data_IF_010954702435
#
_entry.id   IF_010954702435
#
_cell.length_a   1.000
_cell.length_b   1.000
_cell.length_c   1.000
_cell.angle_alpha   90.00
_cell.angle_beta   90.00
_cell.angle_gamma   90.00
#
_symmetry.space_group_name_H-M   'P 1'
#
loop_
_entity.id
_entity.type
_entity.pdbx_description
1 polymer ?
#
# COMPACT_ATOMS: atom_id res chain seq x y z
N UNK A 1 5.38 -34.93 34.77
CA UNK A 1 4.40 -34.77 34.66
C UNK A 1 3.48 -33.52 34.88
N UNK A 2 3.26 -32.79 35.38
CA UNK A 2 2.62 -31.87 35.22
C UNK A 2 2.81 -30.58 34.15
N UNK A 3 3.99 -30.35 33.64
CA UNK A 3 4.71 -29.54 32.72
C UNK A 3 4.94 -30.19 31.31
N UNK A 4 4.80 -31.31 31.07
CA UNK A 4 4.76 -31.84 29.52
C UNK A 4 3.08 -32.08 29.12
N UNK A 5 2.39 -32.04 29.63
CA UNK A 5 0.85 -31.82 29.31
C UNK A 5 1.07 -30.06 28.92
N UNK A 6 1.15 -29.29 29.77
CA UNK A 6 1.59 -28.10 29.27
C UNK A 6 1.10 -27.54 28.40
N UNK A 7 2.88 -28.03 27.60
CA UNK A 7 3.82 -28.04 26.74
C UNK A 7 3.39 -28.28 25.75
N UNK A 8 2.66 -30.00 25.65
CA UNK A 8 1.87 -30.64 24.54
C UNK A 8 0.51 -29.71 24.08
N UNK A 9 0.28 -29.36 25.10
CA UNK A 9 -1.06 -28.36 24.63
C UNK A 9 -0.81 -26.66 23.93
N UNK A 10 0.62 -26.62 24.83
CA UNK A 10 0.60 -25.09 23.68
C UNK A 10 1.41 -25.48 22.71
N UNK A 11 1.81 -26.41 22.13
CA UNK A 11 2.09 -27.10 21.11
C UNK A 11 1.03 -27.50 20.06
N UNK A 12 0.04 -28.39 20.97
CA UNK A 12 -1.06 -28.59 19.54
C UNK A 12 -1.77 -27.22 18.95
N UNK A 13 -2.11 -25.77 19.99
CA UNK A 13 -2.53 -24.83 19.85
C UNK A 13 -1.63 -24.07 18.89
N UNK A 14 -0.59 -23.91 18.48
CA UNK A 14 0.09 -23.51 17.91
C UNK A 14 -0.22 -24.34 16.45
N UNK A 15 -0.50 -25.84 16.76
CA UNK A 15 -0.38 -26.45 15.03
C UNK A 15 -1.80 -26.42 14.59
N UNK A 16 -2.17 -26.33 15.78
CA UNK A 16 -3.91 -25.54 15.12
C UNK A 16 -4.09 -24.24 14.46
N UNK A 17 -3.38 -23.48 15.29
CA UNK A 17 -3.31 -21.88 14.42
C UNK A 17 -2.53 -21.75 12.89
N UNK A 18 -1.49 -22.98 12.72
CA UNK A 18 -1.05 -23.03 11.53
C UNK A 18 -1.82 -23.80 10.44
N UNK A 19 -2.86 -24.71 11.14
CA UNK A 19 -3.81 -25.45 9.97
C UNK A 19 -5.03 -24.66 9.92
N UNK A 20 -5.70 -24.04 10.80
CA UNK A 20 -7.01 -23.19 10.64
C UNK A 20 -6.67 -21.35 10.82
N UNK A 21 -5.61 -20.60 11.30
CA UNK A 21 -5.56 -20.01 11.16
C UNK A 21 -5.12 -19.25 9.97
N UNK A 22 -6.23 -18.84 9.00
CA UNK A 22 -6.24 -17.79 8.08
C UNK A 22 -5.59 -16.44 8.44
N UNK A 23 -4.74 -15.45 8.28
CA UNK A 23 -4.46 -14.36 8.78
C UNK A 23 -5.21 -13.84 10.22
N UNK A 24 -5.44 -13.84 11.54
CA UNK A 24 -5.89 -13.23 12.38
C UNK A 24 -5.42 -12.06 12.10
N UNK A 25 -6.59 -10.68 11.84
CA UNK A 25 -6.55 -9.58 11.50
C UNK A 25 -6.13 -9.02 12.82
N UNK A 26 -4.38 -8.80 12.34
CA UNK A 26 -3.64 -8.24 13.88
C UNK A 26 -4.26 -6.74 14.32
N UNK A 27 -5.07 -6.74 15.50
CA UNK A 27 -6.10 -5.07 15.45
C UNK A 27 -4.98 -3.84 15.35
N UNK A 28 -4.09 -4.19 16.06
CA UNK A 28 -2.66 -3.40 15.68
C UNK A 28 -2.38 -3.33 14.06
N UNK A 29 -2.53 -4.08 13.65
CA UNK A 29 -2.08 -4.04 12.06
C UNK A 29 -3.00 -3.21 11.47
N UNK A 30 -4.20 -3.03 11.74
CA UNK A 30 -5.42 -2.30 10.80
C UNK A 30 -5.17 -1.02 11.69
N UNK A 31 -5.10 -0.86 12.60
CA UNK A 31 -5.05 0.84 13.21
C UNK A 31 -3.81 1.25 12.63
N UNK A 32 -2.65 0.42 12.32
CA UNK A 32 -1.19 0.78 11.75
C UNK A 32 -1.17 1.17 10.37
N UNK A 33 -2.15 1.01 9.37
CA UNK A 33 -2.52 0.65 8.31
C UNK A 33 -3.41 2.47 8.15
N UNK A 34 -4.78 2.03 9.53
CA UNK A 34 -5.69 3.68 9.13
C UNK A 34 -5.12 4.98 9.52
N UNK A 35 -3.56 4.57 10.30
CA UNK A 35 -3.01 5.88 10.56
C UNK A 35 -1.77 6.29 9.76
N UNK A 36 -1.33 5.08 8.54
CA UNK A 36 -0.60 5.45 8.20
C UNK A 36 -1.50 6.26 7.06
N UNK A 37 -2.06 5.83 6.26
CA UNK A 37 -3.04 6.63 5.08
C UNK A 37 -3.86 8.16 5.65
N UNK A 38 -4.11 8.24 6.82
CA UNK A 38 -4.30 9.50 7.43
C UNK A 38 -3.27 10.71 7.23
N UNK A 39 -1.78 10.39 7.98
CA UNK A 39 -0.46 10.79 8.08
C UNK A 39 -0.69 11.23 6.16
N UNK A 40 -0.30 10.14 5.18
CA UNK A 40 -0.59 10.45 4.21
C UNK A 40 -1.43 11.24 3.01
N UNK A 41 -2.37 11.47 4.07
CA UNK A 41 -3.49 12.41 3.60
C UNK A 41 -3.11 14.19 4.33
N UNK A 42 -2.64 14.10 5.19
CA UNK A 42 -1.83 15.33 6.00
C UNK A 42 -1.00 16.00 5.21
N UNK A 43 0.42 14.92 5.09
CA UNK A 43 1.05 15.89 4.61
C UNK A 43 1.35 15.94 2.84
N UNK A 44 0.08 15.46 2.41
CA UNK A 44 -0.62 15.90 1.05
C UNK A 44 -1.32 16.99 0.59
N UNK A 45 -2.06 17.44 2.17
CA UNK A 45 -2.98 18.59 2.18
C UNK A 45 -1.49 19.99 2.55
N UNK A 46 -0.54 19.48 2.99
CA UNK A 46 0.76 20.73 3.45
C UNK A 46 0.92 20.74 2.65
N UNK A 47 1.46 19.77 1.52
CA UNK A 47 2.44 19.97 0.07
C UNK A 47 1.62 20.66 -0.76
N UNK A 48 0.02 20.60 -0.76
CA UNK A 48 -0.76 21.35 -1.36
C UNK A 48 -0.97 22.66 -1.51
N UNK A 49 -0.98 23.07 0.14
CA UNK A 49 -1.10 24.16 0.89
C UNK A 49 0.41 24.95 0.34
N UNK A 50 1.33 24.64 0.64
CA UNK A 50 2.93 25.13 0.08
C UNK A 50 3.10 25.52 -1.32
N UNK A 51 2.50 24.62 -2.17
CA UNK A 51 2.76 25.09 -3.67
C UNK A 51 1.22 26.07 -4.05
N UNK A 52 0.38 26.25 -3.20
CA UNK A 52 -0.38 27.54 -3.66
C UNK A 52 0.20 28.93 -2.97
N UNK A 53 1.14 28.93 -1.74
CA UNK A 53 1.86 30.15 -1.36
C UNK A 53 3.06 30.53 -2.11
N UNK A 54 3.71 29.56 -2.87
CA UNK A 54 5.07 30.00 -3.93
C UNK A 54 3.82 31.40 -5.08
N UNK A 55 3.84 32.15 -4.74
CA UNK A 55 3.26 32.99 -5.94
C UNK A 55 4.80 33.58 -5.83
N UNK A 56 5.30 33.77 -7.32
CA UNK A 56 6.75 34.63 -7.03
C UNK A 56 6.25 36.20 -6.47
N UNK A 57 7.34 36.33 -5.55
CA UNK A 57 7.65 37.36 -4.74
C UNK A 57 8.25 38.27 -5.36
N UNK A 58 7.25 39.49 -5.60
CA UNK A 58 7.63 40.87 -6.62
C UNK A 58 8.98 41.28 -6.51
N UNK A 59 9.19 41.48 -7.35
CA UNK A 59 11.11 41.88 -7.78
C UNK A 59 11.42 42.97 -7.11
N UNK A 60 12.41 43.30 -5.61
CA UNK A 60 12.64 43.92 -5.24
C UNK A 60 13.75 44.74 -5.77
N UNK A 61 13.06 46.16 -6.30
CA UNK A 61 13.75 47.19 -7.32
C UNK A 61 14.47 48.28 -6.02
N UNK A 62 16.03 47.52 -6.17
CA UNK A 62 17.02 47.73 -5.46
C UNK A 62 17.18 49.34 -5.88
N UNK A 63 16.89 50.46 -5.94
CA UNK A 63 16.85 51.84 -6.56
C UNK A 63 18.51 52.43 -5.89
N UNK A 64 19.05 52.75 -6.98
CA UNK A 64 21.10 53.44 -7.34
C UNK A 64 20.38 54.34 -6.41
N UNK A 65 21.39 54.80 -5.63
CA UNK A 65 21.63 56.59 -5.18
C UNK A 65 22.08 57.27 -6.48
N UNK A 66 21.69 58.66 -6.43
CA UNK A 66 21.92 59.12 -7.18
C UNK A 66 23.34 59.62 -7.71
N UNK A 67 24.28 58.90 -8.91
CA UNK A 67 25.32 58.86 -9.32
C UNK A 67 25.09 59.92 -10.60
N UNK A 68 25.38 61.39 -10.39
CA UNK A 68 25.26 62.30 -12.09
C UNK A 68 25.94 61.38 -13.20
N UNK A 69 24.89 61.31 -13.86
CA UNK A 69 25.19 60.38 -14.95
C UNK A 69 26.00 61.26 -15.93
N UNK A 70 26.93 60.78 -17.08
CA UNK A 70 27.02 61.34 -18.09
C UNK A 70 26.49 61.04 -19.81
N UNK A 71 26.21 62.22 -20.31
CA UNK A 71 25.67 61.47 -22.04
C UNK A 71 26.06 60.63 -22.09
N UNK A 72 27.27 59.65 -21.93
CA UNK A 72 27.74 58.36 -22.48
C UNK A 72 27.02 57.21 -21.78
N UNK A 73 26.21 57.26 -20.13
CA UNK A 73 26.04 56.50 -19.91
C UNK A 73 24.21 55.94 -20.34
N UNK A 74 23.97 57.28 -20.74
CA UNK A 74 22.42 57.26 -20.95
C UNK A 74 22.65 56.65 -22.69
N UNK A 75 23.56 56.80 -22.97
CA UNK A 75 23.06 55.92 -24.32
C UNK A 75 23.24 54.69 -24.02
N UNK A 76 24.33 53.88 -23.73
CA UNK A 76 24.29 52.79 -23.08
C UNK A 76 23.21 51.88 -22.59
N UNK A 77 22.77 53.07 -21.51
CA UNK A 77 21.41 52.21 -20.81
C UNK A 77 20.19 51.96 -22.10
N UNK A 78 20.07 52.87 -23.19
CA UNK A 78 19.27 52.66 -23.74
C UNK A 78 18.94 51.24 -24.83
N UNK A 79 20.51 51.37 -24.79
CA UNK A 79 21.10 50.35 -25.79
C UNK A 79 20.90 48.83 -24.70
N UNK A 80 21.22 48.82 -23.19
CA UNK A 80 20.97 47.73 -22.86
C UNK A 80 19.60 46.93 -22.91
N UNK A 81 18.75 48.50 -22.46
CA UNK A 81 17.37 48.38 -22.37
C UNK A 81 16.59 48.22 -23.73
N UNK A 82 17.18 48.23 -25.16
CA UNK A 82 16.56 47.74 -25.82
C UNK A 82 16.98 45.95 -26.07
N UNK A 83 17.81 45.88 -25.60
CA UNK A 83 18.82 44.30 -25.60
C UNK A 83 17.59 43.42 -24.59
N UNK A 84 17.32 44.28 -23.85
CA UNK A 84 16.41 43.65 -23.12
C UNK A 84 15.18 42.84 -23.34
N UNK A 85 14.60 44.16 -23.69
CA UNK A 85 13.10 44.14 -24.92
C UNK A 85 13.18 43.01 -25.72
N UNK A 86 14.43 42.74 -26.58
CA UNK A 86 14.44 41.86 -27.51
C UNK A 86 14.81 40.71 -26.72
N UNK A 87 15.69 40.35 -25.79
CA UNK A 87 15.52 39.17 -25.13
C UNK A 87 13.95 38.95 -24.33
N UNK A 88 13.35 39.53 -23.55
CA UNK A 88 11.84 39.38 -23.25
C UNK A 88 11.22 38.86 -24.51
N UNK A 89 11.32 39.08 -25.16
CA UNK A 89 10.33 39.49 -26.07
C UNK A 89 10.54 37.19 -26.93
N UNK A 90 11.88 37.38 -27.52
CA UNK A 90 12.33 36.13 -27.53
C UNK A 90 11.76 34.90 -26.84
N UNK A 91 11.50 35.36 -25.56
CA UNK A 91 11.79 34.55 -24.08
C UNK A 91 10.06 34.37 -24.10
N UNK A 92 9.19 35.69 -24.03
CA UNK A 92 7.55 35.10 -24.12
C UNK A 92 7.09 34.46 -25.47
N UNK A 93 7.85 34.78 -26.83
CA UNK A 93 8.17 33.55 -27.87
C UNK A 93 7.68 32.33 -27.81
N UNK A 94 9.02 32.12 -26.57
CA UNK A 94 9.49 30.69 -26.51
C UNK A 94 8.57 29.58 -25.37
N UNK A 95 8.18 30.79 -24.96
CA UNK A 95 7.57 30.53 -23.68
C UNK A 95 5.86 29.76 -24.33
N UNK A 96 5.27 30.92 -25.20
CA UNK A 96 4.02 30.95 -26.06
C UNK A 96 3.95 29.41 -26.66
N UNK A 97 5.24 29.47 -27.47
CA UNK A 97 5.34 28.29 -28.19
C UNK A 97 5.47 26.54 -27.43
N UNK A 98 5.95 26.28 -26.31
CA UNK A 98 5.89 25.80 -25.38
C UNK A 98 4.48 25.67 -24.73
N UNK A 99 3.54 26.78 -24.41
CA UNK A 99 2.41 26.36 -23.87
C UNK A 99 1.56 25.53 -24.94
N UNK A 100 1.62 26.22 -26.22
CA UNK A 100 1.02 25.68 -27.51
C UNK A 100 1.26 23.77 -27.75
N UNK A 101 2.20 23.29 -27.35
CA UNK A 101 2.72 21.82 -27.26
C UNK A 101 2.10 21.06 -25.96
N UNK A 102 1.57 21.53 -24.74
CA UNK A 102 1.33 21.52 -23.73
C UNK A 102 -0.36 21.25 -23.83
N UNK A 103 -0.99 22.70 -24.76
CA UNK A 103 -2.33 22.76 -24.31
C UNK A 103 -3.10 21.46 -25.49
N UNK A 104 -2.04 20.25 -26.14
CA UNK A 104 -3.03 18.55 -25.99
C UNK A 104 -2.97 17.63 -25.67
N UNK A 105 -2.14 18.10 -24.02
CA UNK A 105 -2.79 16.92 -22.83
C UNK A 105 -3.93 16.62 -22.48
N UNK A 106 -4.63 15.40 -22.95
CA UNK A 106 -5.78 14.96 -22.86
C UNK A 106 -6.49 14.92 -22.01
N UNK A 107 -7.98 14.84 -22.32
CA UNK A 107 -9.11 14.85 -21.38
C UNK A 107 -9.11 14.80 -19.72
N UNK A 108 -7.81 14.41 -19.10
CA UNK A 108 -7.37 14.31 -17.85
C UNK A 108 -6.22 14.96 -17.29
N UNK A 109 -6.10 15.79 -16.61
CA UNK A 109 -4.88 16.75 -15.99
C UNK A 109 -4.37 16.10 -15.40
N UNK A 110 -2.91 15.44 -15.19
CA UNK A 110 -1.73 15.04 -14.70
C UNK A 110 -2.45 14.78 -13.09
N UNK A 111 -2.29 15.80 -12.23
CA UNK A 111 -2.61 15.64 -11.03
C UNK A 111 -4.18 15.26 -10.54
N UNK A 112 -4.80 15.47 -11.74
CA UNK A 112 -6.14 14.62 -11.61
C UNK A 112 -6.54 13.07 -11.55
N UNK A 113 -5.65 12.39 -12.31
CA UNK A 113 -5.52 11.16 -12.41
C UNK A 113 -4.49 10.74 -11.75
N UNK A 114 -3.73 11.18 -10.91
CA UNK A 114 -2.74 10.94 -9.66
C UNK A 114 -4.12 10.99 -8.44
N UNK A 115 -4.86 11.89 -8.39
CA UNK A 115 -6.00 11.59 -6.99
C UNK A 115 -6.88 10.76 -7.72
N UNK A 116 -7.42 10.20 -8.50
CA UNK A 116 -8.04 9.15 -9.19
C UNK A 116 -7.89 8.15 -8.93
N UNK A 117 -6.26 7.80 -8.85
CA UNK A 117 -5.70 6.55 -8.71
C UNK A 117 -5.41 6.30 -7.41
N UNK A 118 -5.55 7.74 -6.55
CA UNK A 118 -5.43 7.13 -5.14
C UNK A 118 -6.74 6.73 -4.48
N UNK A 119 -7.60 7.61 -5.31
CA UNK A 119 -9.30 6.99 -4.56
C UNK A 119 -9.53 5.78 -4.96
N UNK A 120 -9.48 5.23 -5.91
CA UNK A 120 -9.30 3.84 -6.38
C UNK A 120 -8.69 2.66 -5.64
N UNK A 121 -7.17 3.32 -5.61
CA UNK A 121 -6.79 2.42 -4.82
C UNK A 121 -6.99 1.92 -3.37
N UNK A 122 -8.08 3.30 -2.64
CA UNK A 122 -8.16 3.49 -1.31
C UNK A 122 -9.71 2.63 -1.09
N UNK A 123 -10.65 2.91 -2.45
CA UNK A 123 -11.51 1.79 -2.41
C UNK A 123 -11.47 0.46 -2.66
N UNK A 124 -10.27 0.18 -3.45
CA UNK A 124 -10.10 -1.20 -3.98
C UNK A 124 -9.61 -2.17 -2.45
N UNK A 125 -8.90 -1.10 -1.52
CA UNK A 125 -8.65 -1.39 -0.26
C UNK A 125 -9.76 -1.82 0.89
N UNK A 126 -10.80 -0.90 0.50
CA UNK A 126 -11.65 -0.79 1.50
C UNK A 126 -12.58 -2.11 1.25
N UNK A 127 -12.66 -2.34 -0.10
CA UNK A 127 -13.92 -3.46 -0.16
C UNK A 127 -12.99 -4.79 -0.27
N UNK A 128 -11.54 -4.82 -0.25
CA UNK A 128 -10.97 -5.71 -0.19
C UNK A 128 -11.30 -6.55 1.41
N UNK A 129 -10.92 -5.23 2.49
CA UNK A 129 -11.39 -5.41 4.14
C UNK A 129 -12.71 -5.68 4.19
N UNK A 130 -14.09 -5.04 3.34
CA UNK A 130 -14.95 -5.27 3.37
C UNK A 130 -15.27 -6.95 3.43
N UNK A 131 -15.08 -7.19 2.17
CA UNK A 131 -15.46 -8.61 1.55
C UNK A 131 -14.73 -9.75 2.45
N UNK A 132 -13.73 -9.68 3.53
CA UNK A 132 -12.75 -10.64 4.49
C UNK A 132 -13.94 -10.29 5.45
N UNK A 133 -13.96 -9.15 6.21
CA UNK A 133 -14.93 -8.73 7.24
C UNK A 133 -16.08 -10.05 6.53
N UNK A 134 -17.09 -10.04 5.64
CA UNK A 134 -18.24 -10.73 5.34
C UNK A 134 -17.82 -12.36 5.06
N UNK A 135 -16.71 -12.59 4.44
CA UNK A 135 -16.69 -13.79 4.55
C UNK A 135 -16.21 -14.57 5.68
N UNK A 136 -15.43 -13.90 6.90
CA UNK A 136 -15.25 -14.12 7.87
C UNK A 136 -17.10 -14.68 9.08
N UNK A 137 -17.97 -13.49 8.35
CA UNK A 137 -19.38 -13.32 8.72
C UNK A 137 -19.53 -15.09 8.39
N UNK A 138 -19.81 -14.79 7.36
CA UNK A 138 -20.44 -16.56 6.66
C UNK A 138 -19.57 -17.56 7.51
N UNK A 139 -18.21 -17.60 7.07
CA UNK A 139 -17.69 -18.77 7.67
C UNK A 139 -17.86 -19.09 9.35
N UNK A 140 -18.10 -18.07 10.44
CA UNK A 140 -18.64 -18.24 11.30
C UNK A 140 -20.00 -19.05 11.24
N UNK A 141 -21.33 -18.06 10.35
CA UNK A 141 -22.43 -18.70 10.49
C UNK A 141 -22.59 -19.91 9.91
N UNK A 142 -21.57 -20.39 8.72
CA UNK A 142 -21.67 -21.60 8.18
C UNK A 142 -21.27 -22.80 9.20
N UNK A 143 -20.66 -22.45 10.04
CA UNK A 143 -19.17 -23.40 11.05
C UNK A 143 -20.61 -23.73 12.28
N UNK A 144 -21.39 -22.57 12.69
CA UNK A 144 -22.51 -22.70 13.70
C UNK A 144 -23.43 -23.13 13.18
N UNK A 145 -23.68 -23.59 11.46
CA UNK A 145 -25.03 -24.46 11.47
C UNK A 145 -24.28 -25.74 11.33
N UNK A 146 -23.42 -26.08 10.87
CA UNK A 146 -22.91 -27.30 10.44
C UNK A 146 -22.22 -28.15 11.99
N UNK A 147 -21.65 -27.36 12.71
CA UNK A 147 -21.40 -28.07 14.55
C UNK A 147 -22.53 -27.92 15.13
N UNK A 148 -22.93 -29.67 15.23
CA UNK A 148 -24.07 -29.43 16.46
C UNK A 148 -23.74 -29.39 17.76
N UNK A 149 -24.43 -28.39 18.61
CA UNK A 149 -24.83 -28.20 19.78
C UNK A 149 -24.19 -29.62 20.53
N UNK A 150 -23.43 -29.27 21.41
CA UNK A 150 -23.43 -30.79 21.98
C UNK A 150 -24.47 -31.13 23.05
N UNK A 151 -24.86 -32.00 23.00
CA UNK A 151 -26.56 -33.02 23.80
C UNK A 151 -25.72 -32.68 25.54
N UNK A 152 -26.65 -32.38 25.75
CA UNK A 152 -26.84 -33.03 27.65
C UNK A 152 -26.84 -34.49 27.72
N UNK A 153 -25.67 -33.98 28.19
CA UNK A 153 -24.99 -35.46 28.44
C UNK A 153 -25.17 -36.37 29.80
N UNK A 154 -25.90 -35.91 30.76
CA UNK A 154 -26.25 -36.36 31.72
C UNK A 154 -27.73 -37.35 31.61
N UNK A 155 -28.28 -37.22 30.11
CA UNK A 155 -29.75 -37.65 29.92
C UNK A 155 -29.67 -38.54 28.69
N UNK A 156 -28.57 -38.76 28.41
CA UNK A 156 -28.46 -39.36 26.91
C UNK A 156 -27.46 -41.20 26.88
N UNK A 157 -28.24 -41.64 25.85
CA UNK A 157 -26.79 -42.99 25.86
C UNK A 157 -25.70 -42.44 25.33
N UNK A 158 -24.11 -42.04 25.71
CA UNK A 158 -22.77 -41.63 25.33
C UNK A 158 -22.67 -42.36 24.11
N UNK A 159 -22.80 -44.16 24.00
CA UNK A 159 -22.14 -45.16 23.35
C UNK A 159 -22.81 -45.16 21.71
N UNK A 160 -23.84 -44.53 21.82
CA UNK A 160 -24.98 -44.44 20.97
C UNK A 160 -24.90 -42.62 19.65
N UNK A 161 -24.51 -41.49 20.44
CA UNK A 161 -23.49 -40.62 20.31
C UNK A 161 -22.48 -40.75 19.67
N UNK A 162 -21.46 -41.60 20.27
CA UNK A 162 -20.50 -41.75 20.13
C UNK A 162 -20.20 -42.17 18.60
N UNK A 163 -21.12 -43.22 18.31
CA UNK A 163 -21.10 -43.83 16.95
C UNK A 163 -21.08 -43.47 15.90
N UNK A 164 -22.18 -41.93 16.28
CA UNK A 164 -22.74 -40.96 14.96
C UNK A 164 -21.70 -39.97 15.32
N UNK A 165 -20.85 -39.37 16.00
CA UNK A 165 -19.93 -38.69 15.96
C UNK A 165 -18.95 -39.01 15.02
N UNK A 166 -18.41 -40.76 15.37
CA UNK A 166 -17.14 -41.33 14.88
C UNK A 166 -17.84 -41.39 12.82
N UNK A 167 -19.18 -41.86 12.74
CA UNK A 167 -19.70 -42.33 11.30
C UNK A 167 -19.24 -40.84 10.46
N UNK A 168 -19.50 -39.52 11.39
CA UNK A 168 -19.84 -38.26 11.17
C UNK A 168 -18.55 -37.48 10.82
N UNK A 169 -17.15 -38.20 11.60
CA UNK A 169 -16.06 -37.69 11.39
C UNK A 169 -15.22 -38.14 9.92
N UNK A 170 -15.57 -39.86 10.48
CA UNK A 170 -15.36 -40.41 8.62
C UNK A 170 -16.15 -39.92 7.52
N UNK A 171 -17.03 -39.49 7.50
CA UNK A 171 -17.18 -38.93 5.96
C UNK A 171 -17.04 -37.96 6.03
N UNK A 172 -16.41 -36.37 6.85
CA UNK A 172 -16.26 -35.19 7.01
C UNK A 172 -14.62 -35.24 6.68
N UNK A 173 -13.82 -36.25 6.68
CA UNK A 173 -12.61 -36.60 6.58
C UNK A 173 -12.36 -37.10 5.15
N UNK A 174 -13.39 -37.73 4.81
CA UNK A 174 -13.69 -38.23 3.30
C UNK A 174 -13.63 -37.01 2.79
N UNK A 175 -14.79 -36.51 2.63
CA UNK A 175 -15.11 -34.58 1.51
C UNK A 175 -13.60 -33.98 1.88
N UNK A 176 -12.92 -33.69 3.38
CA UNK A 176 -11.77 -32.91 3.26
C UNK A 176 -10.77 -33.49 2.35
N UNK A 177 -10.60 -34.45 1.85
CA UNK A 177 -9.51 -35.52 1.21
C UNK A 177 -10.16 -34.76 -0.04
N UNK A 178 -11.00 -34.92 -0.55
CA UNK A 178 -11.64 -34.91 -1.77
C UNK A 178 -11.37 -33.36 -2.27
N UNK A 179 -11.89 -32.46 -1.66
CA UNK A 179 -11.87 -30.99 -1.36
C UNK A 179 -10.32 -30.55 -1.58
N UNK A 180 -9.23 -30.76 -1.01
CA UNK A 180 -8.14 -30.78 -0.70
C UNK A 180 -7.51 -30.99 -1.44
N UNK A 181 -7.86 -32.00 -2.39
CA UNK A 181 -7.35 -32.56 -3.85
C UNK A 181 -7.60 -31.79 -4.85
N UNK A 182 -9.24 -31.38 -5.38
CA UNK A 182 -9.18 -30.12 -6.12
C UNK A 182 -8.44 -29.04 -6.12
N UNK A 183 -8.38 -28.81 -5.03
CA UNK A 183 -7.67 -27.36 -4.41
C UNK A 183 -6.64 -27.37 -5.09
N UNK A 184 -5.88 -29.04 -4.90
CA UNK A 184 -4.11 -29.25 -5.29
C UNK A 184 -3.87 -29.34 -6.84
N UNK A 185 -5.12 -29.69 -7.54
CA UNK A 185 -5.33 -29.90 -8.89
C UNK A 185 -5.24 -28.30 -9.26
N UNK A 186 -6.21 -27.54 -8.90
CA UNK A 186 -6.30 -26.29 -9.42
C UNK A 186 -5.29 -25.11 -9.07
N UNK A 187 -4.76 -25.46 -7.85
CA UNK A 187 -3.22 -24.39 -7.54
C UNK A 187 -1.93 -25.10 -9.20
N UNK A 188 -2.11 -26.42 -9.22
CA UNK A 188 -1.12 -26.89 -10.10
C UNK A 188 -1.41 -26.73 -11.41
N UNK A 189 -2.46 -26.27 -12.14
CA UNK A 189 -3.35 -25.75 -13.25
C UNK A 189 -3.06 -24.13 -13.43
N UNK A 190 -3.55 -23.39 -12.22
CA UNK A 190 -3.27 -21.97 -11.74
C UNK A 190 -1.57 -21.53 -12.17
N UNK A 191 -1.00 -22.50 -11.61
CA UNK A 191 0.65 -22.25 -11.67
C UNK A 191 1.57 -22.53 -13.36
N UNK A 192 0.74 -24.02 -13.72
CA UNK A 192 0.74 -24.20 -15.38
C UNK A 192 0.68 -22.92 -16.05
N UNK A 193 -0.60 -22.39 -15.69
CA UNK A 193 -1.47 -21.66 -16.87
C UNK A 193 -0.48 -19.95 -16.47
N UNK A 194 0.09 -19.80 -15.28
CA UNK A 194 0.64 -18.99 -14.99
C UNK A 194 2.60 -18.86 -15.57
N UNK A 195 3.00 -20.11 -15.73
CA UNK A 195 4.13 -20.18 -16.28
C UNK A 195 4.15 -19.92 -17.69
N UNK A 196 2.99 -20.62 -18.72
CA UNK A 196 2.81 -19.96 -19.91
C UNK A 196 2.90 -18.94 -19.93
N UNK A 197 1.49 -18.01 -19.61
CA UNK A 197 1.65 -16.52 -19.19
C UNK A 197 2.91 -15.81 -19.60
N UNK A 198 3.83 -16.00 -18.25
CA UNK A 198 4.95 -15.32 -18.06
C UNK A 198 5.98 -15.51 -19.42
N UNK A 199 5.95 -17.07 -19.99
CA UNK A 199 7.03 -17.39 -21.07
C UNK A 199 6.63 -16.55 -22.42
N UNK A 200 5.30 -16.47 -22.61
CA UNK A 200 4.18 -15.94 -23.52
C UNK A 200 4.90 -14.55 -23.45
N UNK A 201 4.85 -13.46 -22.78
CA UNK A 201 4.57 -12.35 -22.10
C UNK A 201 5.95 -11.86 -22.08
N UNK A 202 7.33 -12.54 -22.71
CA UNK A 202 8.61 -12.34 -22.78
C UNK A 202 9.14 -11.30 -22.07
N UNK A 203 8.64 -11.15 -20.65
CA UNK A 203 9.02 -10.82 -19.06
C UNK A 203 9.47 -12.10 -18.05
N UNK A 204 10.88 -12.76 -19.17
CA UNK A 204 11.70 -12.75 -18.24
C UNK A 204 12.45 -11.65 -17.66
N UNK A 205 11.63 -10.58 -16.81
CA UNK A 205 12.67 -10.24 -16.18
C UNK A 205 13.03 -10.64 -14.66
N UNK A 206 14.56 -11.01 -14.81
CA UNK A 206 15.23 -11.54 -14.18
C UNK A 206 14.97 -11.02 -13.06
N UNK A 207 14.06 -10.97 -11.91
CA UNK A 207 14.28 -10.28 -10.46
C UNK A 207 15.70 -9.59 -10.69
N UNK A 208 16.26 -8.57 -10.33
CA UNK A 208 17.43 -8.33 -10.08
C UNK A 208 18.03 -8.42 -8.74
N UNK A 209 18.84 -9.86 -8.93
CA UNK A 209 18.76 -9.98 -7.48
C UNK A 209 19.68 -9.37 -6.52
N UNK A 210 19.12 -8.50 -5.63
CA UNK A 210 19.37 -7.52 -4.69
C UNK A 210 20.13 -8.48 -3.58
N UNK A 211 21.13 -8.01 -3.41
CA UNK A 211 22.40 -8.65 -1.92
C UNK A 211 21.20 -8.33 -0.73
N UNK A 212 20.43 -9.42 -0.35
CA UNK A 212 19.56 -8.63 0.99
C UNK A 212 20.59 -9.72 2.28
N UNK A 213 21.29 -9.24 2.73
CA UNK A 213 21.51 -9.49 3.95
C UNK A 213 20.68 -10.61 4.97
N UNK A 214 20.89 -11.90 5.13
CA UNK A 214 19.91 -12.67 5.99
C UNK A 214 19.22 -12.16 7.28
N UNK A 215 20.06 -10.92 7.59
CA UNK A 215 20.06 -10.87 8.95
C UNK A 215 19.58 -9.22 9.10
N UNK A 216 19.80 -8.58 7.97
CA UNK A 216 19.33 -7.02 8.57
C UNK A 216 17.45 -6.60 8.63
N UNK A 217 16.55 -7.48 7.95
CA UNK A 217 14.97 -7.53 8.14
C UNK A 217 14.93 -7.95 9.48
N UNK A 218 15.68 -9.14 9.85
CA UNK A 218 15.21 -9.68 11.33
C UNK A 218 15.84 -8.57 12.62
N UNK A 219 16.61 -8.22 12.38
CA UNK A 219 16.96 -6.63 12.95
C UNK A 219 16.47 -5.56 13.06
N UNK A 220 16.21 -5.29 11.94
CA UNK A 220 14.91 -4.56 11.81
C UNK A 220 14.03 -4.11 12.47
N UNK A 221 13.33 -5.37 12.98
CA UNK A 221 11.63 -5.46 14.10
C UNK A 221 12.32 -4.95 15.61
N UNK A 222 13.94 -5.86 15.71
CA UNK A 222 13.89 -5.15 17.25
C UNK A 222 14.32 -3.62 17.69
N UNK A 223 14.69 -2.47 15.86
CA UNK A 223 15.39 -1.10 16.03
C UNK A 223 13.80 -0.60 15.54
N UNK A 224 12.64 -1.18 15.18
CA UNK A 224 11.55 -0.39 14.63
C UNK A 224 10.24 0.24 15.82
N UNK A 225 10.90 -1.04 16.83
CA UNK A 225 10.09 -0.64 18.33
C UNK A 225 10.19 0.50 18.95
N UNK A 226 11.49 1.13 18.36
CA UNK A 226 12.28 2.23 19.32
C UNK A 226 12.43 3.44 18.70
N UNK A 227 12.84 3.18 17.12
CA UNK A 227 12.70 4.43 16.14
C UNK A 227 10.89 4.30 15.70
N UNK A 228 10.92 5.83 15.24
CA UNK A 228 9.42 5.90 14.49
C UNK A 228 9.88 5.24 13.11
N UNK A 229 8.55 5.07 12.37
CA UNK A 229 9.14 4.40 10.80
C UNK A 229 9.65 5.07 10.24
N UNK A 230 10.86 4.38 9.57
CA UNK A 230 11.80 4.46 8.71
C UNK A 230 11.28 5.05 7.59
N UNK A 231 10.27 6.20 7.39
CA UNK A 231 10.33 6.53 6.35
C UNK A 231 10.83 7.33 5.27
N UNK A 232 10.70 8.08 4.08
CA UNK A 232 11.50 8.34 3.04
C UNK A 232 12.09 9.95 3.53
N UNK A 233 10.27 10.57 4.12
CA UNK A 233 10.03 11.76 5.31
C UNK A 233 11.63 12.06 6.26
N UNK A 234 11.59 10.94 6.79
CA UNK A 234 12.15 11.10 8.15
C UNK A 234 14.01 11.17 7.65
N UNK A 235 14.21 11.34 6.79
CA UNK A 235 15.77 11.32 6.00
C UNK A 235 16.04 12.83 5.51
N UNK A 236 14.95 13.51 5.06
CA UNK A 236 14.96 15.01 4.66
C UNK A 236 15.17 16.12 5.65
N UNK A 237 15.97 16.91 5.53
CA UNK A 237 16.39 18.16 6.38
C UNK A 237 15.16 19.08 6.21
N UNK A 238 14.14 19.16 6.68
CA UNK A 238 13.55 20.71 6.68
C UNK A 238 13.88 21.81 6.59
N UNK A 239 14.04 23.05 6.22
CA UNK A 239 14.11 24.53 6.28
C UNK A 239 13.27 25.01 7.20
N UNK A 240 13.88 25.49 8.11
CA UNK A 240 13.20 26.89 8.71
C UNK A 240 12.96 27.80 8.22
#
# INVERSE_FOLDING_TARGET
YRSEDENERHFEMEETKLRYGGPQADPDGEEEEDEEVEEEEEAEEEEEEEEEEEKPASVVERTPSPMRMTKADEEEAKKSAERERKKAEVRKRLEAAGRAKNAKKGFLTPERKKKLRKLLMLKAAEDLKQKQRQLELERQRVLAERILPLPDLDRVNLNEIFEEFKKRVISLESDCYDVNYLVRQKDFEINELSIAVNDLRGKFVKPTLKKVSATQGKFSKLTKKAEPRVDFRTGLKSAK
#
